data_IF_311970411413
#
_entry.id   IF_311970411413
#
_cell.length_a   1.000
_cell.length_b   1.000
_cell.length_c   1.000
_cell.angle_alpha   90.00
_cell.angle_beta   90.00
_cell.angle_gamma   90.00
#
_symmetry.space_group_name_H-M   'P 1'
#
loop_
_entity.id
_entity.type
_entity.pdbx_description
1 polymer ?
#
# COMPACT_ATOMS: atom_id res chain seq x y z
N UNK A 1 -14.55 -4.04 -19.95
CA UNK A 1 -13.01 -4.05 -20.04
C UNK A 1 -12.38 -3.39 -19.10
N UNK A 2 -12.59 -3.60 -18.06
CA UNK A 2 -11.84 -2.84 -17.20
C UNK A 2 -10.60 -2.63 -16.73
N UNK A 3 -10.01 -1.79 -17.18
CA UNK A 3 -8.33 -2.38 -17.59
C UNK A 3 -7.35 -2.04 -15.85
N UNK A 4 -7.29 -2.88 -15.38
CA UNK A 4 -7.07 -3.47 -13.62
C UNK A 4 -5.44 -2.80 -14.19
N UNK A 5 -5.32 -1.10 -13.15
CA UNK A 5 -3.80 -0.92 -13.58
C UNK A 5 -2.89 -2.28 -12.89
N UNK A 6 -1.91 -2.12 -13.73
CA UNK A 6 -0.76 -2.83 -13.45
C UNK A 6 0.04 -2.74 -11.80
N UNK A 7 -0.14 -3.84 -11.61
CA UNK A 7 0.31 -4.08 -10.16
C UNK A 7 1.69 -3.45 -9.80
N UNK A 8 2.48 -3.28 -10.57
CA UNK A 8 3.80 -2.36 -10.54
C UNK A 8 3.67 -0.68 -10.02
N UNK A 9 2.78 -0.36 -11.14
CA UNK A 9 1.76 0.75 -10.76
C UNK A 9 1.39 1.43 -10.12
N UNK A 10 0.34 0.13 -9.13
CA UNK A 10 0.11 0.45 -7.93
C UNK A 10 1.05 0.46 -7.09
N UNK A 11 2.14 -0.06 -6.79
CA UNK A 11 3.14 0.24 -6.41
C UNK A 11 3.99 1.12 -6.05
N UNK A 12 4.16 1.27 -7.09
CA UNK A 12 4.77 2.74 -7.28
C UNK A 12 3.73 4.17 -6.98
N UNK A 13 2.63 4.18 -7.12
CA UNK A 13 1.26 4.96 -6.72
C UNK A 13 1.67 5.55 -4.93
N UNK A 14 1.40 3.96 -4.64
CA UNK A 14 1.59 4.00 -3.16
C UNK A 14 2.56 4.65 -2.69
N UNK A 15 3.83 4.34 -3.01
CA UNK A 15 5.39 4.70 -2.92
C UNK A 15 4.87 6.54 -3.52
N UNK A 16 4.76 6.71 -4.40
CA UNK A 16 4.45 8.31 -4.26
C UNK A 16 3.80 8.86 -3.35
N UNK A 17 2.26 8.66 -3.31
CA UNK A 17 1.75 8.63 -1.77
C UNK A 17 2.50 9.06 -0.60
N UNK A 18 3.37 7.90 -0.12
CA UNK A 18 3.95 7.66 1.11
C UNK A 18 5.10 8.75 1.06
N UNK A 19 5.84 8.68 -0.06
CA UNK A 19 7.33 10.11 0.40
C UNK A 19 6.13 11.14 0.18
N UNK A 20 5.35 11.74 -0.33
CA UNK A 20 4.56 12.59 -0.35
C UNK A 20 3.88 13.11 0.74
N UNK A 21 3.33 12.12 1.67
CA UNK A 21 3.00 12.85 2.81
C UNK A 21 3.48 11.83 4.17
N UNK A 22 4.99 11.90 3.61
CA UNK A 22 6.10 12.08 4.47
C UNK A 22 5.46 10.52 5.96
N UNK A 23 5.07 9.92 4.91
CA UNK A 23 4.30 8.37 5.92
C UNK A 23 5.66 7.06 6.25
N UNK A 24 6.79 7.40 5.64
CA UNK A 24 7.78 6.46 5.84
C UNK A 24 8.20 6.50 7.36
N UNK A 25 8.16 5.38 8.07
CA UNK A 25 8.83 5.66 9.59
C UNK A 25 10.54 6.18 9.46
N UNK A 26 10.22 7.10 10.40
CA UNK A 26 11.34 7.94 10.65
C UNK A 26 12.69 7.47 11.06
N UNK A 27 12.32 6.03 12.06
CA UNK A 27 13.17 5.22 12.60
C UNK A 27 13.48 3.75 12.10
N UNK A 28 12.68 3.40 11.55
CA UNK A 28 12.73 2.19 10.77
C UNK A 28 12.27 1.82 9.12
N UNK A 29 13.18 2.78 8.16
CA UNK A 29 12.89 2.76 7.31
C UNK A 29 12.25 2.27 6.49
N UNK A 30 12.07 0.73 6.87
CA UNK A 30 11.28 -0.33 6.41
C UNK A 30 9.61 -0.10 6.27
N UNK A 31 9.04 0.53 7.28
CA UNK A 31 8.49 0.08 7.67
C UNK A 31 7.33 2.21 6.98
N UNK A 32 6.14 2.02 6.80
CA UNK A 32 4.90 2.89 6.32
C UNK A 32 4.25 3.11 7.31
N UNK A 33 3.57 4.08 8.13
CA UNK A 33 2.72 4.31 8.88
C UNK A 33 1.71 4.78 8.48
N UNK A 34 0.82 4.10 7.60
CA UNK A 34 -0.43 4.15 6.93
C UNK A 34 -1.12 5.36 7.72
N UNK A 35 -1.96 5.91 7.37
CA UNK A 35 -2.84 7.23 7.43
C UNK A 35 -4.39 6.26 6.73
N UNK A 36 -5.51 7.00 7.18
CA UNK A 36 -6.35 6.57 7.47
C UNK A 36 -7.00 5.76 5.55
N UNK A 37 -6.74 6.29 4.40
CA UNK A 37 -6.12 6.38 3.37
C UNK A 37 -5.63 5.08 3.52
N UNK A 38 -4.24 4.75 3.39
CA UNK A 38 -3.59 3.96 3.07
C UNK A 38 -3.94 2.33 4.19
N UNK A 39 -4.69 2.93 5.10
CA UNK A 39 -5.04 1.79 6.15
C UNK A 39 -6.51 1.05 5.61
N UNK A 40 -7.20 1.54 4.65
CA UNK A 40 -8.17 0.82 3.66
C UNK A 40 -7.43 -0.44 2.74
N UNK A 41 -6.78 0.50 2.07
CA UNK A 41 -5.22 -0.12 1.05
C UNK A 41 -4.86 -1.52 2.01
N UNK A 42 -4.13 -0.93 3.35
CA UNK A 42 -3.42 -2.31 4.13
C UNK A 42 -4.14 -3.06 5.17
N UNK A 43 -5.49 -3.46 4.82
CA UNK A 43 -6.68 -4.07 5.17
C UNK A 43 -6.81 -3.38 6.66
N UNK A 44 -6.93 -2.35 6.99
CA UNK A 44 -7.06 -1.37 8.54
C UNK A 44 -5.66 -1.57 9.34
N UNK A 45 -4.37 -2.26 8.83
CA UNK A 45 -3.14 -2.02 9.15
C UNK A 45 -2.62 -0.43 9.50
N UNK A 46 -2.40 -0.29 10.84
CA UNK A 46 -1.57 1.21 11.44
C UNK A 46 0.08 1.27 10.60
N UNK A 47 0.61 0.53 10.60
CA UNK A 47 1.72 0.16 10.05
C UNK A 47 2.26 -0.92 9.26
N UNK A 48 2.93 -0.77 8.12
CA UNK A 48 2.80 -1.92 7.10
C UNK A 48 4.45 -2.07 6.84
N UNK A 49 5.14 -3.12 6.93
CA UNK A 49 6.82 -3.33 6.03
C UNK A 49 6.22 -3.19 4.35
N UNK A 50 7.74 -2.89 3.89
CA UNK A 50 7.67 -2.92 2.53
C UNK A 50 7.38 -4.16 2.13
N UNK A 51 7.64 -5.56 2.63
CA UNK A 51 7.02 -6.56 2.33
C UNK A 51 5.59 -6.96 2.60
N UNK A 52 4.92 -6.89 3.48
CA UNK A 52 3.34 -6.24 3.66
C UNK A 52 2.95 -5.83 2.53
N UNK A 53 3.54 -4.76 2.24
CA UNK A 53 2.59 -3.67 1.47
C UNK A 53 2.55 -4.80 0.58
N UNK A 54 3.91 -5.36 -0.36
CA UNK A 54 3.76 -5.89 -1.58
C UNK A 54 2.55 -7.43 -1.43
N UNK A 55 2.63 -7.87 -0.26
CA UNK A 55 1.83 -9.10 -0.05
C UNK A 55 0.20 -8.29 -0.34
N UNK A 56 0.07 -7.46 0.54
CA UNK A 56 -1.48 -6.66 0.38
C UNK A 56 -1.66 -6.14 -0.57
N UNK A 57 -0.88 -5.53 -1.47
CA UNK A 57 -1.74 -4.67 -2.92
C UNK A 57 -1.72 -6.50 -4.01
N UNK A 58 -0.86 -7.81 -3.53
CA UNK A 58 -1.63 -8.79 -4.50
C UNK A 58 -2.77 -9.24 -3.79
N UNK A 59 -3.01 -9.21 -2.90
CA UNK A 59 -4.02 -9.76 -1.97
C UNK A 59 -5.17 -8.82 -2.32
N UNK A 60 -5.43 -7.66 -2.08
CA UNK A 60 -6.19 -6.41 -2.53
C UNK A 60 -6.42 -6.61 -4.34
N UNK A 61 -5.81 -7.11 -5.30
CA UNK A 61 -6.19 -7.01 -6.76
C UNK A 61 -6.43 -8.72 -6.75
N UNK A 62 -6.26 -9.60 -6.10
CA UNK A 62 -7.26 -10.33 -6.06
C UNK A 62 -8.79 -11.00 -5.25
N UNK A 63 -8.62 -9.91 -4.27
CA UNK A 63 -10.22 -9.34 -3.87
C UNK A 63 -11.15 -8.29 -4.38
N UNK A 64 -11.72 -8.79 -5.38
CA UNK A 64 -12.69 -8.38 -6.32
C UNK A 64 -13.91 -9.55 -5.20
N UNK A 65 -14.69 -8.58 -3.89
CA UNK A 65 -14.90 -9.29 -2.94
C UNK A 65 -16.27 -10.29 -3.63
N UNK A 66 -16.62 -11.88 -3.29
CA UNK A 66 -17.19 -12.50 -3.96
C UNK A 66 -18.77 -12.11 -3.34
#
# INVERSE_FOLDING_TARGET
>A
GDKAIPRTEVVKKIWAYVKKNNLQDKKEKRNINADETLREVFGGKKTVSMFEMTKLVNDNLTSSKG
#
